data_IF_169965859511
#
_entry.id   IF_169965859511
#
_cell.length_a   1.000
_cell.length_b   1.000
_cell.length_c   1.000
_cell.angle_alpha   90.00
_cell.angle_beta   90.00
_cell.angle_gamma   90.00
#
_symmetry.space_group_name_H-M   'P 1'
#
loop_
_entity.id
_entity.type
_entity.pdbx_description
1 polymer ?
#
# COMPACT_ATOMS: atom_id res chain seq x y z
N UNK A 1 -1.76 -9.11 37.95
CA UNK A 1 -3.22 -7.97 37.31
C UNK A 1 -4.69 -8.57 37.90
N UNK A 2 -5.08 -7.94 38.20
CA UNK A 2 -6.33 -8.39 38.95
C UNK A 2 -7.61 -7.55 38.47
N UNK A 3 -8.57 -7.74 37.84
CA UNK A 3 -9.68 -7.24 37.10
C UNK A 3 -10.84 -7.11 37.62
N UNK A 4 -11.63 -6.20 38.03
CA UNK A 4 -12.94 -6.37 38.64
C UNK A 4 -13.95 -5.70 38.08
N UNK A 5 -14.91 -6.22 38.02
CA UNK A 5 -16.09 -5.47 36.78
C UNK A 5 -17.81 -6.06 37.11
N UNK A 6 -18.73 -4.86 36.89
CA UNK A 6 -19.75 -5.72 36.28
C UNK A 6 -20.06 -5.93 35.20
N UNK A 7 -20.45 -7.37 34.86
CA UNK A 7 -21.38 -7.42 33.50
C UNK A 7 -22.53 -8.14 33.69
N UNK A 8 -23.56 -7.54 32.63
CA UNK A 8 -24.84 -7.88 32.64
C UNK A 8 -24.78 -9.54 31.79
N UNK A 9 -23.74 -9.70 30.80
CA UNK A 9 -23.44 -10.51 30.28
C UNK A 9 -22.37 -10.91 29.96
N UNK A 10 -21.88 -12.48 29.75
CA UNK A 10 -20.53 -13.10 29.71
C UNK A 10 -19.82 -12.52 28.77
N UNK A 11 -20.63 -12.13 27.40
CA UNK A 11 -20.17 -10.99 26.16
C UNK A 11 -20.16 -10.03 26.21
N UNK A 12 -20.31 -9.39 27.13
CA UNK A 12 -19.89 -7.76 27.81
C UNK A 12 -18.59 -7.83 28.68
N UNK A 13 -18.14 -9.07 29.07
CA UNK A 13 -17.27 -8.40 29.86
C UNK A 13 -16.02 -9.01 28.59
N UNK A 14 -15.68 -7.46 28.54
CA UNK A 14 -14.17 -7.04 27.48
C UNK A 14 -12.86 -6.45 27.75
N UNK A 15 -12.71 -6.79 28.94
CA UNK A 15 -11.08 -6.89 29.94
C UNK A 15 -10.17 -7.82 28.88
N UNK A 16 -9.17 -7.26 28.89
CA UNK A 16 -7.90 -7.68 27.81
C UNK A 16 -7.08 -8.18 28.90
N UNK A 17 -7.06 -7.93 30.36
CA UNK A 17 -6.58 -8.39 31.36
C UNK A 17 -7.34 -9.43 32.58
N UNK A 18 -8.83 -9.87 31.76
CA UNK A 18 -9.68 -10.73 32.63
C UNK A 18 -9.13 -11.81 31.45
N UNK A 19 -9.32 -13.45 31.96
CA UNK A 19 -9.67 -14.50 30.73
C UNK A 19 -10.50 -14.60 30.09
N UNK A 20 -10.95 -15.25 28.97
CA UNK A 20 -11.58 -15.39 27.89
C UNK A 20 -12.81 -16.14 28.68
N UNK A 21 -14.25 -16.18 28.78
CA UNK A 21 -14.81 -17.40 29.30
C UNK A 21 -15.01 -18.12 28.10
N UNK A 22 -15.78 -19.22 28.69
CA UNK A 22 -15.83 -20.29 27.87
C UNK A 22 -16.47 -20.54 26.74
N UNK A 23 -18.04 -19.28 26.66
CA UNK A 23 -18.68 -18.99 25.72
C UNK A 23 -18.31 -18.05 24.74
N UNK A 24 -17.68 -17.24 25.30
CA UNK A 24 -16.81 -16.24 24.14
C UNK A 24 -15.82 -17.30 23.51
N UNK A 25 -15.13 -18.00 24.15
CA UNK A 25 -13.91 -19.08 23.55
C UNK A 25 -14.46 -19.71 21.96
N UNK A 26 -15.84 -19.96 22.71
CA UNK A 26 -16.25 -20.91 21.52
C UNK A 26 -16.71 -20.16 20.53
N UNK A 27 -17.55 -18.80 20.68
CA UNK A 27 -17.71 -17.55 19.65
C UNK A 27 -16.57 -17.47 18.75
N UNK A 28 -15.37 -17.28 19.28
CA UNK A 28 -14.08 -17.12 17.98
C UNK A 28 -13.87 -18.12 17.76
N UNK A 29 -13.74 -19.28 18.13
CA UNK A 29 -13.74 -20.76 17.57
C UNK A 29 -14.69 -20.77 16.10
N UNK A 30 -16.01 -20.43 16.74
CA UNK A 30 -16.89 -20.53 15.71
C UNK A 30 -16.76 -19.63 14.26
N UNK A 31 -15.76 -18.40 14.64
CA UNK A 31 -15.61 -17.04 13.54
C UNK A 31 -14.69 -17.37 12.77
N UNK A 32 -13.50 -18.08 13.60
CA UNK A 32 -12.09 -18.42 12.76
C UNK A 32 -12.60 -19.61 11.78
N UNK A 33 -13.18 -20.27 12.39
CA UNK A 33 -13.98 -21.24 11.34
C UNK A 33 -14.58 -21.25 10.80
N UNK A 34 -15.70 -20.47 10.42
CA UNK A 34 -16.19 -19.80 9.38
C UNK A 34 -14.91 -19.19 8.28
N UNK A 35 -14.42 -18.14 8.94
CA UNK A 35 -13.32 -17.63 8.25
C UNK A 35 -12.79 -18.57 7.28
N UNK A 36 -12.27 -19.19 7.55
CA UNK A 36 -11.46 -20.05 7.09
C UNK A 36 -12.16 -21.22 6.09
N UNK A 37 -13.52 -21.46 6.15
CA UNK A 37 -13.87 -21.85 5.44
C UNK A 37 -14.19 -21.26 4.40
N UNK A 38 -14.57 -19.90 4.70
CA UNK A 38 -14.83 -19.06 3.45
C UNK A 38 -13.65 -18.51 2.58
N UNK A 39 -12.48 -18.35 3.38
CA UNK A 39 -10.94 -19.17 2.31
C UNK A 39 -10.75 -20.24 1.53
N UNK A 40 -11.27 -21.35 1.98
CA UNK A 40 -10.97 -22.44 0.86
C UNK A 40 -12.18 -22.35 -0.34
N UNK A 41 -13.82 -21.86 0.35
CA UNK A 41 -14.44 -21.93 -1.12
C UNK A 41 -14.01 -20.52 -1.90
N UNK A 42 -13.25 -19.71 -1.29
CA UNK A 42 -13.15 -18.41 -2.74
C UNK A 42 -11.81 -19.10 -2.90
N UNK A 43 -10.73 -19.84 -2.80
CA UNK A 43 -9.87 -20.48 -3.22
C UNK A 43 -10.20 -21.59 -4.27
N UNK A 44 -11.14 -22.38 -3.69
CA UNK A 44 -11.60 -23.45 -4.53
C UNK A 44 -12.21 -23.11 -5.82
N UNK A 45 -13.10 -22.09 -5.91
CA UNK A 45 -13.67 -21.31 -6.90
C UNK A 45 -13.08 -20.78 -7.71
N UNK A 46 -11.82 -20.14 -7.28
CA UNK A 46 -11.29 -19.36 -8.52
C UNK A 46 -9.95 -19.92 -9.10
N UNK A 47 -9.76 -21.08 -8.18
CA UNK A 47 -8.67 -22.08 -8.74
C UNK A 47 -9.31 -23.30 -9.59
N UNK A 48 -10.63 -23.44 -9.00
CA UNK A 48 -11.76 -24.50 -9.82
C UNK A 48 -10.35 -26.17 -9.45
N UNK A 49 -10.04 -25.83 -7.79
CA UNK A 49 -9.33 -27.07 -7.33
C UNK A 49 -10.50 -27.71 -5.70
N UNK A 50 -10.80 -28.65 -5.80
CA UNK A 50 -11.76 -29.27 -4.77
C UNK A 50 -11.71 -28.60 -3.41
N UNK A 51 -12.48 -28.02 -2.31
CA UNK A 51 -12.29 -27.52 -0.96
C UNK A 51 -11.15 -28.52 -0.34
N UNK A 52 -11.14 -29.92 -0.36
CA UNK A 52 -10.76 -31.06 0.30
C UNK A 52 -9.10 -30.99 -0.08
N UNK A 53 -8.62 -30.50 -1.45
CA UNK A 53 -7.68 -30.29 -1.88
C UNK A 53 -6.91 -28.85 -1.53
N UNK A 54 -7.81 -27.90 -1.86
CA UNK A 54 -7.08 -26.57 -1.51
C UNK A 54 -7.13 -26.77 0.60
N UNK A 55 -7.97 -27.61 1.27
CA UNK A 55 -7.23 -27.80 2.48
C UNK A 55 -5.94 -28.08 3.26
N UNK A 56 -5.85 -29.08 2.21
CA UNK A 56 -4.33 -29.72 2.13
C UNK A 56 -3.39 -29.10 2.46
N UNK A 57 -3.70 -27.83 1.64
CA UNK A 57 -2.18 -27.00 1.01
C UNK A 57 -2.46 -25.71 2.12
N UNK A 58 -3.48 -25.29 2.46
CA UNK A 58 -3.95 -24.19 3.11
C UNK A 58 -4.04 -23.92 4.75
N UNK A 59 -3.23 -24.86 5.47
CA UNK A 59 -3.03 -24.70 6.70
C UNK A 59 -2.61 -24.05 7.35
N UNK A 60 -2.36 -22.69 7.01
CA UNK A 60 -1.49 -21.54 7.29
C UNK A 60 0.14 -21.70 6.65
N UNK A 61 0.09 -22.43 5.36
CA UNK A 61 1.77 -22.64 4.95
C UNK A 61 2.01 -21.05 4.05
N UNK A 62 3.37 -20.98 3.83
CA UNK A 62 3.65 -20.33 3.08
C UNK A 62 4.31 -20.90 2.00
N UNK A 63 3.78 -20.36 0.87
CA UNK A 63 4.60 -20.99 -0.25
C UNK A 63 5.53 -20.25 -1.57
N UNK A 64 6.64 -20.53 -1.74
CA UNK A 64 7.44 -19.85 -3.00
C UNK A 64 6.75 -19.83 -4.15
N UNK A 65 6.61 -18.98 -4.78
CA UNK A 65 5.72 -18.90 -6.11
C UNK A 65 6.04 -20.07 -6.89
N UNK A 66 7.40 -20.33 -6.97
CA UNK A 66 7.67 -21.83 -7.71
C UNK A 66 6.39 -22.85 -7.50
N UNK A 67 6.49 -22.68 -5.90
CA UNK A 67 6.00 -24.02 -5.58
C UNK A 67 4.19 -23.70 -5.63
N UNK A 68 3.64 -21.90 -5.30
CA UNK A 68 2.43 -21.79 -5.64
C UNK A 68 2.14 -22.15 -6.89
N UNK A 69 3.26 -22.17 -8.14
CA UNK A 69 2.40 -22.82 -9.36
C UNK A 69 2.69 -24.53 -9.77
N UNK A 70 3.49 -24.99 -8.81
CA UNK A 70 3.09 -26.55 -9.00
C UNK A 70 1.64 -27.02 -8.18
N UNK A 71 1.08 -26.32 -6.94
CA UNK A 71 -0.03 -26.16 -6.35
C UNK A 71 -1.81 -25.53 -7.01
N UNK A 72 -1.38 -25.07 -8.12
CA UNK A 72 -2.09 -24.34 -8.82
C UNK A 72 -2.80 -23.22 -8.72
N UNK A 73 -2.08 -22.63 -7.59
CA UNK A 73 -2.22 -21.20 -6.55
C UNK A 73 -2.11 -20.01 -7.83
N UNK A 74 -1.19 -20.22 -8.76
CA UNK A 74 -0.76 -19.07 -9.46
C UNK A 74 -1.24 -19.54 -10.92
N UNK A 75 -1.23 -18.79 -11.74
CA UNK A 75 -1.16 -19.00 -13.20
C UNK A 75 -0.06 -18.65 -13.67
N UNK A 76 1.15 -17.84 -13.72
CA UNK A 76 2.22 -17.93 -14.01
C UNK A 76 3.13 -17.30 -13.39
N UNK A 77 4.59 -17.45 -13.39
CA UNK A 77 5.53 -17.25 -12.73
C UNK A 77 6.34 -16.00 -13.55
N UNK A 78 6.07 -14.70 -12.87
CA UNK A 78 6.89 -13.66 -13.99
C UNK A 78 6.87 -11.93 -12.82
N UNK A 79 7.32 -11.26 -13.51
CA UNK A 79 7.69 -10.02 -12.96
C UNK A 79 6.66 -9.32 -13.14
N UNK A 80 6.51 -7.69 -12.47
CA UNK A 80 5.31 -7.13 -12.87
C UNK A 80 4.66 -6.37 -14.47
N UNK A 81 6.10 -6.55 -15.50
CA UNK A 81 6.03 -6.46 -16.98
C UNK A 81 5.59 -7.12 -17.51
N UNK A 82 6.18 -8.74 -16.93
CA UNK A 82 4.77 -9.95 -17.55
C UNK A 82 3.42 -9.77 -17.38
N UNK A 83 3.27 -9.63 -16.21
CA UNK A 83 1.60 -9.60 -15.58
C UNK A 83 0.82 -8.09 -16.44
N UNK A 84 1.91 -7.24 -17.09
CA UNK A 84 1.30 -5.92 -17.75
C UNK A 84 1.24 -6.68 -19.12
N UNK A 85 2.07 -7.05 -19.80
CA UNK A 85 1.70 -7.85 -21.22
C UNK A 85 0.97 -9.04 -20.95
N UNK A 86 1.01 -9.47 -20.26
CA UNK A 86 -0.41 -10.21 -20.32
C UNK A 86 -1.60 -10.15 -19.89
N UNK A 87 -1.97 -9.31 -19.40
CA UNK A 87 -3.25 -8.05 -19.48
C UNK A 87 -3.67 -7.87 -20.93
N UNK A 88 -2.32 -6.91 -21.40
CA UNK A 88 -2.92 -7.13 -22.92
C UNK A 88 -2.96 -7.51 -23.91
N UNK A 89 -2.07 -9.20 -24.26
CA UNK A 89 -2.73 -9.83 -24.75
C UNK A 89 -4.05 -10.55 -24.38
N UNK A 90 -4.31 -10.75 -23.35
CA UNK A 90 -5.98 -11.15 -22.95
C UNK A 90 -7.03 -9.93 -23.66
N UNK A 91 -6.31 -8.69 -23.46
CA UNK A 91 -7.67 -7.96 -23.98
C UNK A 91 -7.46 -7.76 -25.57
N UNK A 92 -6.88 -8.12 -25.89
CA UNK A 92 -6.41 -8.03 -27.30
C UNK A 92 -7.29 -9.39 -28.16
N UNK A 93 -7.29 -10.75 -27.18
CA UNK A 93 -8.06 -11.72 -28.04
C UNK A 93 -9.44 -11.81 -28.46
N UNK A 94 -10.27 -10.75 -27.85
CA UNK A 94 -11.32 -10.46 -28.14
C UNK A 94 -12.29 -9.50 -28.63
N UNK A 95 -11.26 -8.68 -29.45
CA UNK A 95 -10.98 -7.37 -29.82
C UNK A 95 -10.97 -7.57 -31.84
N UNK A 96 -11.92 -7.28 -32.25
CA UNK A 96 -11.54 -6.66 -33.95
C UNK A 96 -10.62 -5.80 -33.99
N UNK A 97 -10.28 -4.82 -33.49
CA UNK A 97 -9.25 -3.73 -33.21
C UNK A 97 -8.16 -3.92 -32.31
N UNK A 98 -7.29 -4.29 -32.41
CA UNK A 98 -6.10 -4.48 -31.81
C UNK A 98 -5.50 -3.32 -31.15
N UNK A 99 -5.44 -2.89 -29.76
CA UNK A 99 -4.88 -2.05 -29.01
C UNK A 99 -3.02 -2.17 -28.78
N UNK A 100 -2.32 -1.36 -29.42
CA UNK A 100 -1.26 -1.41 -29.83
C UNK A 100 -0.31 -1.02 -28.74
N UNK A 101 -1.30 0.27 -27.66
CA UNK A 101 -0.13 0.77 -26.39
C UNK A 101 -1.07 0.85 -25.45
N UNK A 102 -1.09 -0.43 -25.00
CA UNK A 102 -1.43 -0.90 -23.21
C UNK A 102 -0.12 -0.18 -22.40
N UNK A 103 -0.50 0.54 -21.70
CA UNK A 103 0.33 1.81 -20.51
C UNK A 103 -0.40 1.48 -19.26
N UNK A 104 0.16 1.12 -18.19
CA UNK A 104 -0.15 1.58 -16.73
C UNK A 104 -0.04 3.10 -16.54
N UNK A 105 -1.39 3.37 -16.37
CA UNK A 105 -1.16 4.90 -15.42
C UNK A 105 -1.09 4.58 -13.77
N UNK A 106 -0.31 5.31 -13.14
CA UNK A 106 -0.11 4.78 -12.12
C UNK A 106 -0.84 6.35 -11.04
N UNK A 107 -1.50 5.61 -10.05
CA UNK A 107 -2.36 6.45 -9.53
C UNK A 107 -1.74 7.41 -8.05
N UNK A 108 -1.15 8.32 -8.65
CA UNK A 108 -0.63 9.53 -8.12
C UNK A 108 -1.55 10.64 -7.56
N UNK A 109 -1.48 10.85 -6.35
CA UNK A 109 -2.19 11.43 -5.33
C UNK A 109 -1.32 13.10 -5.98
N UNK A 110 -1.47 13.71 -6.83
CA UNK A 110 -1.59 14.92 -7.40
C UNK A 110 -2.49 15.67 -6.81
N UNK A 111 -1.59 16.73 -5.55
CA UNK A 111 -2.42 17.30 -5.32
C UNK A 111 -3.19 18.68 -6.35
N UNK A 112 -4.88 18.21 -6.92
CA UNK A 112 -5.10 19.11 -8.04
C UNK A 112 -6.07 20.03 -7.69
N UNK A 113 -5.80 20.21 -6.41
CA UNK A 113 -6.41 21.44 -5.38
C UNK A 113 -5.70 22.87 -6.26
N UNK A 114 -7.11 23.59 -6.72
CA UNK A 114 -6.92 25.28 -7.70
C UNK A 114 -6.25 25.58 -6.33
N UNK A 115 -6.34 25.46 -5.42
CA UNK A 115 -5.26 26.23 -4.15
C UNK A 115 -4.22 25.83 -4.29
N UNK A 116 -3.74 24.87 -4.32
CA UNK A 116 -2.20 24.11 -4.54
C UNK A 116 -1.64 24.63 -5.74
N UNK A 117 -2.20 24.56 -6.69
CA UNK A 117 -1.94 25.08 -8.09
C UNK A 117 -1.96 27.07 -7.83
N UNK A 118 -2.80 27.31 -7.33
CA UNK A 118 -2.24 28.96 -6.99
C UNK A 118 -1.43 29.37 -6.23
N UNK A 119 -1.27 28.59 -5.17
CA UNK A 119 -0.31 28.78 -3.98
C UNK A 119 1.41 28.52 -4.96
N UNK A 120 1.33 27.51 -5.25
CA UNK A 120 2.60 26.95 -6.41
C UNK A 120 3.10 28.17 -7.50
N UNK A 121 1.95 29.18 -8.04
CA UNK A 121 1.94 29.75 -8.76
C UNK A 121 2.36 31.39 -8.12
N UNK A 122 2.02 31.51 -7.26
CA UNK A 122 1.91 32.82 -6.04
C UNK A 122 3.22 32.48 -5.59
N UNK A 123 3.75 31.67 -4.96
CA UNK A 123 5.18 31.02 -4.39
C UNK A 123 6.46 31.29 -5.54
N UNK A 124 6.18 30.91 -6.82
CA UNK A 124 7.00 31.17 -8.32
C UNK A 124 6.86 32.67 -8.45
N UNK A 125 5.93 33.43 -8.33
CA UNK A 125 5.72 34.33 -8.69
C UNK A 125 6.53 35.77 -7.81
N UNK A 126 5.97 35.40 -6.19
CA UNK A 126 6.45 35.88 -5.36
C UNK A 126 8.00 36.04 -5.00
N UNK A 127 8.84 34.66 -5.63
CA UNK A 127 9.83 34.67 -5.09
C UNK A 127 10.85 35.32 -6.43
N UNK A 128 10.21 35.70 -7.86
CA UNK A 128 10.34 36.66 -8.68
C UNK A 128 10.28 38.08 -8.07
N UNK A 129 9.27 38.65 -7.30
CA UNK A 129 9.14 39.77 -6.78
C UNK A 129 9.74 39.69 -5.75
N UNK A 130 10.42 38.89 -4.59
CA UNK A 130 11.34 39.11 -3.69
C UNK A 130 12.87 39.34 -4.16
N UNK A 131 13.25 38.51 -5.24
CA UNK A 131 14.58 38.87 -5.45
C UNK A 131 14.63 39.87 -6.33
N UNK A 132 13.99 41.19 -6.64
CA UNK A 132 13.23 42.13 -7.46
C UNK A 132 13.97 43.17 -6.62
N UNK A 133 12.76 42.86 -5.32
CA UNK A 133 12.80 44.29 -4.38
C UNK A 133 13.72 44.17 -3.43
N UNK A 134 14.13 43.31 -2.76
CA UNK A 134 15.66 43.23 -1.84
C UNK A 134 16.95 42.87 -2.93
N UNK A 135 17.54 44.05 -2.99
CA UNK A 135 18.88 43.96 -3.41
C UNK A 135 19.83 43.48 -2.41
N UNK A 136 19.87 42.17 -2.69
CA UNK A 136 20.66 41.88 -1.25
C UNK A 136 22.32 41.91 -1.74
N UNK A 137 22.80 42.00 -0.60
CA UNK A 137 24.23 41.68 -0.83
C UNK A 137 25.08 40.73 -1.11
N UNK A 138 26.14 40.73 -1.97
CA UNK A 138 26.97 39.25 -2.24
C UNK A 138 27.25 38.62 -1.34
N UNK A 139 27.15 38.27 -0.04
CA UNK A 139 27.19 37.53 0.92
C UNK A 139 26.51 36.27 0.76
N UNK A 140 25.03 36.83 0.67
CA UNK A 140 23.89 35.88 0.38
C UNK A 140 23.54 34.79 -0.98
N UNK A 141 24.71 35.30 -1.85
CA UNK A 141 24.88 34.10 -3.17
C UNK A 141 26.07 32.74 -2.66
N UNK A 142 27.18 33.26 -1.62
CA UNK A 142 27.62 31.98 -0.97
C UNK A 142 26.52 31.04 -0.20
N UNK A 143 25.73 31.90 0.72
CA UNK A 143 25.03 31.30 1.65
C UNK A 143 24.05 30.26 0.77
N UNK A 144 23.63 30.13 -0.55
CA UNK A 144 22.65 29.85 -1.15
C UNK A 144 23.35 28.38 -1.99
N UNK A 145 24.57 28.52 -2.06
CA UNK A 145 25.46 27.18 -2.14
C UNK A 145 25.09 26.48 -0.94
N UNK A 146 25.56 26.66 0.17
CA UNK A 146 25.19 25.70 1.15
C UNK A 146 23.84 24.66 1.51
N UNK A 147 22.65 26.05 1.24
CA UNK A 147 20.85 26.26 1.50
C UNK A 147 20.44 24.94 0.60
N UNK A 148 21.45 25.18 -1.13
CA UNK A 148 20.75 24.17 -1.79
C UNK A 148 20.83 22.50 -1.46
N UNK A 149 21.40 22.13 -0.45
CA UNK A 149 20.44 21.03 0.29
C UNK A 149 19.70 20.98 0.81
N UNK A 150 19.05 21.83 1.23
CA UNK A 150 17.68 22.30 2.25
C UNK A 150 16.83 22.05 1.33
N UNK A 151 16.99 22.86 -0.36
CA UNK A 151 16.06 22.78 -1.18
C UNK A 151 15.79 21.46 -1.76
N UNK A 152 16.81 20.45 -1.33
CA UNK A 152 16.10 18.71 -1.64
C UNK A 152 14.98 18.12 -0.56
N UNK A 153 14.52 19.02 0.49
CA UNK A 153 13.96 18.84 1.60
C UNK A 153 12.89 19.24 1.78
N UNK A 154 12.09 19.34 0.02
CA UNK A 154 10.92 20.39 -0.33
C UNK A 154 9.54 19.43 -0.46
N UNK A 155 9.34 18.15 0.52
CA UNK A 155 8.31 17.46 0.67
C UNK A 155 7.67 17.90 1.01
N UNK A 156 6.09 18.03 -0.18
CA UNK A 156 4.99 18.99 0.66
C UNK A 156 4.13 18.52 2.05
N UNK A 157 4.57 16.98 2.27
CA UNK A 157 3.91 16.04 3.23
C UNK A 157 5.21 16.16 4.44
N UNK A 158 6.53 16.87 4.48
CA UNK A 158 7.79 16.94 5.38
C UNK A 158 8.35 15.96 5.82
N UNK A 159 8.27 14.82 5.14
CA UNK A 159 8.53 13.80 5.17
C UNK A 159 10.21 13.44 4.15
N UNK A 160 11.12 13.15 4.81
CA UNK A 160 12.33 12.54 4.51
C UNK A 160 13.47 11.71 4.64
N UNK A 161 14.30 11.15 4.28
CA UNK A 161 14.94 9.92 3.94
C UNK A 161 16.29 10.61 3.57
N UNK A 162 16.75 10.94 4.65
CA UNK A 162 18.20 11.23 4.39
C UNK A 162 19.59 10.03 4.80
N UNK A 163 19.96 9.40 3.34
CA UNK A 163 20.95 8.61 3.76
C UNK A 163 22.38 8.93 4.38
N UNK A 164 22.81 8.94 5.54
CA UNK A 164 23.60 10.07 6.14
C UNK A 164 25.04 9.10 5.12
N UNK A 165 24.92 7.80 4.78
CA UNK A 165 26.31 7.18 3.61
C UNK A 165 26.65 7.73 2.58
N UNK A 166 25.22 8.42 2.17
CA UNK A 166 24.83 8.82 0.35
C UNK A 166 25.15 10.25 0.47
N UNK A 167 24.47 10.62 1.32
CA UNK A 167 24.93 12.52 0.89
C UNK A 167 23.39 12.58 0.34
N UNK A 168 22.42 11.94 -0.31
CA UNK A 168 20.68 12.41 -0.15
C UNK A 168 19.97 11.85 0.43
N UNK A 169 18.86 12.83 -0.45
CA UNK A 169 17.41 12.81 0.23
C UNK A 169 16.73 12.15 -0.81
N UNK A 170 15.70 11.49 -0.39
CA UNK A 170 14.71 11.08 -1.07
C UNK A 170 13.34 11.15 -0.35
#
# INVERSE_FOLDING_TARGET
MNTDGIATTELAETSVFSPLSKNTQDIYQLEIEHGYDKFLDLVSRGRQISKTAVDKIAQGQVWLGADAFKHNLVDELGDFDRAVEKAGELMNLHRETVIENFTVEWMTEEDGSIIGKLFRDLKYNAQQFMQTWFDLPKPIQQLKQHLNQLNKFNDPKGQYLYCLNCGGVK
#
